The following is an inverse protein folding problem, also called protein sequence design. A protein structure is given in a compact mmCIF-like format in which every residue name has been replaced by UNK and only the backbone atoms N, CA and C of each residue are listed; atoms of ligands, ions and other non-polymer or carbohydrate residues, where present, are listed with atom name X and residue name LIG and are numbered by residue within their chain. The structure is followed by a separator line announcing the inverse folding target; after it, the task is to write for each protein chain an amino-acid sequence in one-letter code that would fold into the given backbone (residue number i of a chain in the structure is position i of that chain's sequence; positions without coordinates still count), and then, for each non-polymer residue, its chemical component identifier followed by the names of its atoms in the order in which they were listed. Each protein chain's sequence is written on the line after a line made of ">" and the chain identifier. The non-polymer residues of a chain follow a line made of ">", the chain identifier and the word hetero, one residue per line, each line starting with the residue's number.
data_IF_076141830511
#
_entry.id   IF_076141830511
#
_cell.length_a   1.000
_cell.length_b   1.000
_cell.length_c   1.000
_cell.angle_alpha   90.00
_cell.angle_beta   90.00
_cell.angle_gamma   90.00
#
_symmetry.space_group_name_H-M   'P 1'
#
loop_
_entity.id
_entity.type
_entity.pdbx_description
1 polymer ?
#
# COMPACT_ATOMS: atom_id res chain seq x y z
N UNK A 1 60.02 -4.31 -20.00
CA UNK A 1 58.16 -3.20 -19.56
C UNK A 1 58.27 -3.64 -18.19
N UNK A 2 58.74 -2.75 -17.23
CA UNK A 2 58.03 -2.79 -16.14
C UNK A 2 56.84 -2.14 -15.97
N UNK A 3 55.91 -3.17 -15.34
CA UNK A 3 54.63 -2.62 -14.74
C UNK A 3 54.48 -0.93 -14.17
N UNK A 4 53.76 -0.31 -14.03
CA UNK A 4 53.88 0.84 -13.40
C UNK A 4 53.27 0.16 -11.53
N UNK A 5 53.98 0.50 -10.81
CA UNK A 5 53.71 0.25 -9.56
C UNK A 5 52.16 0.94 -9.19
N UNK A 6 51.08 0.04 -9.08
CA UNK A 6 50.19 0.65 -8.53
C UNK A 6 50.08 0.68 -6.86
N UNK A 7 50.00 1.50 -6.43
CA UNK A 7 49.69 1.84 -4.92
C UNK A 7 49.18 0.94 -4.37
N UNK A 8 49.50 0.06 -3.36
CA UNK A 8 48.65 -0.87 -2.87
C UNK A 8 47.59 -0.34 -2.29
N UNK A 9 47.79 0.56 -1.78
CA UNK A 9 46.71 1.75 -0.73
C UNK A 9 45.39 2.01 -1.24
N UNK A 10 45.42 2.37 -2.53
CA UNK A 10 44.40 2.49 -3.46
C UNK A 10 43.56 0.78 -3.84
N UNK A 11 44.34 -0.20 -4.26
CA UNK A 11 43.43 -1.43 -4.38
C UNK A 11 42.92 -1.52 -3.01
N UNK A 12 43.12 -1.55 -1.99
CA UNK A 12 42.59 -1.96 -0.61
C UNK A 12 41.46 -1.00 -1.00
N UNK A 13 41.15 0.21 -0.67
CA UNK A 13 40.35 1.32 -1.15
C UNK A 13 39.29 0.88 -1.87
N UNK A 14 39.52 0.79 -3.16
CA UNK A 14 38.67 0.63 -4.19
C UNK A 14 37.76 -0.55 -3.74
N UNK A 15 38.11 -1.94 -3.43
CA UNK A 15 37.87 -3.18 -2.58
C UNK A 15 36.81 -2.78 -1.62
N UNK A 16 37.32 -2.39 -0.99
CA UNK A 16 36.27 -1.94 0.75
C UNK A 16 34.84 -1.09 -0.15
N UNK A 17 35.69 -0.09 -1.29
CA UNK A 17 34.30 0.86 -1.81
C UNK A 17 33.42 -0.35 -2.54
N UNK A 18 33.38 -1.06 -3.73
CA UNK A 18 32.95 -1.92 -4.43
C UNK A 18 32.22 -2.76 -3.43
N UNK A 19 33.03 -3.75 -2.25
CA UNK A 19 32.15 -4.39 -1.42
C UNK A 19 31.19 -3.72 -0.71
N UNK A 20 31.44 -2.51 -0.28
CA UNK A 20 29.90 -1.52 0.59
C UNK A 20 28.78 -1.09 -0.34
N UNK A 21 29.07 -0.65 -1.46
CA UNK A 21 28.22 -0.49 -2.69
C UNK A 21 27.53 -2.13 -2.94
N UNK A 22 28.33 -3.21 -2.63
CA UNK A 22 26.88 -4.43 -3.02
C UNK A 22 26.30 -4.95 -1.58
N UNK A 23 26.88 -4.46 -0.37
CA UNK A 23 26.60 -4.34 0.04
C UNK A 23 24.87 -4.16 0.58
N UNK A 24 25.20 -2.41 0.17
CA UNK A 24 23.78 -1.60 0.49
C UNK A 24 23.14 -2.02 -0.81
N UNK A 25 23.55 -2.48 -2.10
CA UNK A 25 22.24 -2.93 -3.28
C UNK A 25 21.65 -3.85 -2.97
N UNK A 26 22.41 -5.10 -2.41
CA UNK A 26 22.37 -6.08 -1.70
C UNK A 26 20.78 -6.34 -0.29
N UNK A 27 21.04 -5.56 0.23
CA UNK A 27 20.37 -4.67 1.05
C UNK A 27 18.96 -4.07 0.44
N UNK A 28 19.62 -3.36 -0.67
CA UNK A 28 17.89 -2.73 -0.97
C UNK A 28 17.13 -3.73 -1.61
N UNK A 29 18.19 -4.47 -2.25
CA UNK A 29 17.28 -5.64 -3.14
C UNK A 29 16.29 -6.13 -2.16
N UNK A 30 17.08 -6.97 -1.41
CA UNK A 30 16.27 -7.84 -0.10
C UNK A 30 14.99 -6.89 0.57
N UNK A 31 15.35 -5.71 0.70
CA UNK A 31 14.11 -4.78 1.30
C UNK A 31 13.15 -4.53 0.48
N UNK A 32 13.53 -4.23 -0.75
CA UNK A 32 12.09 -3.99 -2.28
C UNK A 32 11.80 -5.54 -1.86
N UNK A 33 12.28 -6.83 -2.17
CA UNK A 33 11.42 -7.85 -2.23
C UNK A 33 10.58 -8.42 -1.23
N UNK A 34 11.14 -7.83 0.27
CA UNK A 34 10.52 -8.24 1.15
C UNK A 34 9.45 -7.41 1.47
N UNK A 35 9.11 -6.49 1.25
CA UNK A 35 7.92 -5.14 0.79
C UNK A 35 7.27 -4.74 -0.35
N UNK A 36 7.57 -5.95 -1.31
CA UNK A 36 6.76 -5.94 -2.62
C UNK A 36 6.74 -4.76 -3.18
N UNK A 37 7.79 -3.83 -3.28
CA UNK A 37 7.76 -2.21 -3.38
C UNK A 37 6.45 -1.68 -2.80
N UNK A 38 5.97 -1.92 -1.81
CA UNK A 38 4.77 -1.04 -1.02
C UNK A 38 5.54 -0.36 0.07
N UNK A 39 4.78 1.06 0.37
CA UNK A 39 5.01 1.82 1.53
C UNK A 39 3.97 1.57 2.16
N UNK A 40 4.42 0.75 3.95
CA UNK A 40 3.16 0.52 4.58
C UNK A 40 2.79 2.04 5.67
N UNK A 41 1.69 2.06 5.73
CA UNK A 41 1.11 2.80 6.62
C UNK A 41 -0.04 4.16 6.46
N UNK A 42 -0.58 4.92 7.33
CA UNK A 42 -2.04 5.56 6.49
C UNK A 42 -1.56 6.63 5.84
N UNK A 43 -0.91 6.82 4.40
CA UNK A 43 -0.46 7.85 3.97
C UNK A 43 -1.76 9.03 3.58
N UNK A 44 -1.37 10.24 4.07
CA UNK A 44 -2.15 11.17 3.97
C UNK A 44 -2.76 11.65 2.53
N UNK A 45 -1.72 11.89 1.84
CA UNK A 45 -1.72 11.95 -0.13
C UNK A 45 -2.55 10.82 -0.53
N UNK A 46 -2.33 9.40 -0.29
CA UNK A 46 -2.86 8.55 -0.90
C UNK A 46 -4.50 8.54 -0.32
N UNK A 47 -4.75 8.42 0.83
CA UNK A 47 -5.65 8.95 1.61
C UNK A 47 -6.92 9.90 1.04
N UNK A 48 -6.24 11.50 0.69
CA UNK A 48 -7.23 12.09 -0.41
C UNK A 48 -7.38 11.85 -1.73
N UNK A 49 -6.46 11.05 -1.89
CA UNK A 49 -6.89 10.64 -3.46
C UNK A 49 -7.54 9.45 -3.51
N UNK A 50 -7.70 8.70 -2.74
CA UNK A 50 -8.78 7.51 -2.61
C UNK A 50 -10.38 8.43 -1.83
N UNK A 51 -10.35 8.99 -1.27
CA UNK A 51 -11.57 9.69 -0.93
C UNK A 51 -11.97 10.63 -1.50
N UNK A 52 -11.34 11.47 -2.74
CA UNK A 52 -11.31 12.28 -3.52
C UNK A 52 -12.29 10.92 -4.71
N UNK A 53 -11.74 10.37 -5.09
CA UNK A 53 -12.17 9.42 -6.27
C UNK A 53 -13.62 8.65 -5.41
N UNK A 54 -14.01 8.34 -4.24
CA UNK A 54 -14.81 7.77 -3.63
C UNK A 54 -16.23 9.01 -3.93
N UNK A 55 -15.83 10.13 -3.49
CA UNK A 55 -16.60 11.09 -3.55
C UNK A 55 -17.51 11.56 -5.25
N UNK A 56 -16.68 11.03 -6.00
CA UNK A 56 -17.28 11.42 -7.52
C UNK A 56 -17.94 9.83 -7.97
N UNK A 57 -17.62 8.72 -7.21
CA UNK A 57 -18.19 7.98 -7.76
C UNK A 57 -19.34 7.44 -6.41
N UNK A 58 -19.48 8.06 -5.47
CA UNK A 58 -20.08 7.72 -4.33
C UNK A 58 -21.25 8.59 -3.81
N UNK A 59 -22.14 9.15 -5.02
CA UNK A 59 -22.71 10.86 -5.03
C UNK A 59 -23.90 10.48 -4.11
N UNK A 60 -24.03 11.41 -2.71
CA UNK A 60 -24.70 11.05 -1.75
C UNK A 60 -24.19 10.30 -0.59
N UNK A 61 -23.32 9.80 -0.42
CA UNK A 61 -22.21 8.87 0.86
C UNK A 61 -21.21 10.27 1.21
N UNK A 62 -20.93 9.56 2.23
CA UNK A 62 -19.49 10.35 2.72
C UNK A 62 -18.99 9.20 3.27
N UNK A 63 -17.96 9.08 2.58
CA UNK A 63 -16.46 7.86 2.32
C UNK A 63 -15.19 8.54 2.95
N UNK A 64 -14.62 7.57 3.85
CA UNK A 64 -13.72 7.89 4.41
C UNK A 64 -12.72 6.85 4.06
N UNK A 65 -11.01 6.46 4.07
CA UNK A 65 -10.25 5.57 3.94
C UNK A 65 -9.29 5.73 4.63
N UNK A 66 -8.47 4.66 4.89
CA UNK A 66 -7.76 3.94 6.06
C UNK A 66 -6.66 3.19 5.01
N UNK A 67 -5.65 3.47 4.50
CA UNK A 67 -4.30 3.32 4.16
C UNK A 67 -3.98 2.20 4.44
N UNK A 68 -3.51 1.20 3.97
CA UNK A 68 -2.32 -0.51 4.50
C UNK A 68 -1.40 0.09 3.85
N UNK A 69 -1.47 0.45 2.63
CA UNK A 69 0.07 0.39 2.17
C UNK A 69 -0.31 0.68 0.75
N UNK A 70 0.48 1.59 -0.08
CA UNK A 70 0.60 2.00 -1.30
C UNK A 70 1.74 1.97 -2.42
N UNK A 71 1.60 2.20 -3.49
CA UNK A 71 3.37 2.35 -4.22
C UNK A 71 2.49 3.19 -5.46
N UNK A 72 3.47 3.52 -6.84
CA UNK A 72 3.06 4.06 -7.70
C UNK A 72 1.96 4.01 -8.55
N UNK A 73 1.55 2.51 -8.35
CA UNK A 73 0.05 2.27 -9.32
C UNK A 73 -0.96 1.55 -8.37
N UNK A 74 -0.66 1.43 -7.04
CA UNK A 74 -1.33 0.73 -6.42
C UNK A 74 -1.82 1.40 -5.10
N UNK A 75 -3.26 1.74 -4.40
CA UNK A 75 -3.40 2.03 -2.91
C UNK A 75 -4.58 0.83 -2.74
N UNK A 76 -4.17 -0.05 -1.33
CA UNK A 76 -4.66 -0.79 -0.52
C UNK A 76 -5.37 -0.23 0.56
N UNK A 77 -6.99 -0.04 0.88
CA UNK A 77 -7.12 0.59 1.92
C UNK A 77 -8.99 0.29 2.25
N UNK A 78 -8.32 0.34 3.51
CA UNK A 78 -10.04 0.45 4.08
C UNK A 78 -11.16 1.59 3.93
N UNK A 79 -12.28 1.43 3.51
CA UNK A 79 -13.04 2.36 3.42
C UNK A 79 -14.45 1.69 3.56
N UNK A 80 -14.91 3.25 4.78
CA UNK A 80 -15.99 3.35 5.06
C UNK A 80 -16.88 4.07 4.51
N UNK A 81 -18.33 3.97 4.14
CA UNK A 81 -18.64 4.57 3.08
C UNK A 81 -20.54 5.12 4.32
N UNK A 82 -20.93 6.13 4.56
CA UNK A 82 -22.16 6.64 4.64
C UNK A 82 -22.85 7.27 4.49
N UNK A 83 -24.38 7.38 4.35
CA UNK A 83 -25.48 7.93 3.91
C UNK A 83 -25.59 9.03 4.41
N UNK A 84 -26.14 10.09 3.67
CA UNK A 84 -25.73 11.50 4.55
C UNK A 84 -27.04 12.13 5.07
N UNK A 85 -28.30 11.16 4.82
CA UNK A 85 -29.60 11.43 5.01
C UNK A 85 -30.38 10.50 6.22
N UNK A 86 -29.81 9.72 6.66
CA UNK A 86 -30.75 8.68 7.49
C UNK A 86 -29.91 8.89 9.21
N UNK A 87 -30.85 9.10 9.99
CA UNK A 87 -30.32 8.84 11.24
C UNK A 87 -30.11 7.66 11.93
N UNK A 88 -29.95 6.50 10.70
CA UNK A 88 -29.42 5.72 11.59
C UNK A 88 -28.10 5.20 10.43
N UNK A 89 -27.08 5.61 10.68
CA UNK A 89 -26.33 5.48 9.54
C UNK A 89 -26.06 3.91 9.11
N UNK A 90 -26.24 3.61 7.84
CA UNK A 90 -26.28 2.45 7.55
C UNK A 90 -25.15 2.56 6.82
N UNK A 91 -24.04 1.77 7.07
CA UNK A 91 -22.56 1.89 6.24
C UNK A 91 -21.53 0.90 6.67
N UNK A 92 -21.23 0.45 5.70
CA UNK A 92 -20.15 -0.73 5.03
C UNK A 92 -18.65 -0.01 5.75
N UNK A 93 -17.84 -1.48 6.13
CA UNK A 93 -16.45 -1.09 6.30
C UNK A 93 -16.05 -2.49 5.73
N UNK A 94 -15.06 -1.67 4.81
CA UNK A 94 -14.60 -3.32 3.40
C UNK A 94 -12.92 -3.13 3.14
N UNK A 95 -12.28 -3.61 2.85
CA UNK A 95 -11.15 -3.21 1.88
C UNK A 95 -11.32 -3.39 0.59
N UNK A 96 -10.57 -2.32 -0.34
CA UNK A 96 -10.37 -2.07 -1.46
C UNK A 96 -9.30 -1.59 -1.88
N UNK A 97 -8.57 -2.37 -3.08
CA UNK A 97 -7.37 -1.80 -4.10
C UNK A 97 -7.91 -0.70 -5.04
N UNK A 98 -7.39 0.05 -5.08
CA UNK A 98 -7.47 1.36 -5.72
C UNK A 98 -6.29 1.18 -7.17
N UNK A 99 -6.45 1.46 -7.97
CA UNK A 99 -5.87 1.98 -9.06
C UNK A 99 -5.57 3.26 -8.94
N UNK A 100 -3.77 3.41 -9.68
CA UNK A 100 -3.01 4.83 -9.71
C UNK A 100 -2.73 5.38 -11.05
N UNK A 101 -2.82 5.78 -11.37
CA UNK A 101 -1.78 6.47 -12.48
C UNK A 101 -2.36 8.22 -12.98
N UNK A 102 -1.11 8.86 -13.39
CA UNK A 102 -0.79 9.93 -13.80
C UNK A 102 -1.61 11.03 -12.37
N UNK A 103 -1.25 10.67 -11.22
CA UNK A 103 -1.72 11.42 -9.80
C UNK A 103 -3.10 11.74 -9.59
N UNK A 104 -3.81 10.37 -10.19
CA UNK A 104 -5.47 10.41 -9.62
C UNK A 104 -5.42 8.64 -9.49
N UNK A 105 -6.79 8.49 -9.09
CA UNK A 105 -6.79 7.10 -8.69
C UNK A 105 -7.99 6.90 -9.81
N UNK A 106 -7.71 6.00 -10.38
CA UNK A 106 -8.61 5.29 -12.04
C UNK A 106 -9.73 4.79 -12.34
N UNK A 107 -9.74 3.63 -11.29
CA UNK A 107 -10.88 2.46 -11.06
C UNK A 107 -10.42 1.81 -9.74
N UNK A 108 -11.32 0.93 -9.20
CA UNK A 108 -10.77 0.25 -7.93
C UNK A 108 -11.44 -1.36 -8.27
N UNK A 109 -10.97 -2.14 -7.59
CA UNK A 109 -11.02 -3.18 -7.11
C UNK A 109 -11.98 -3.91 -5.67
N UNK A 110 -13.14 -4.35 -5.20
CA UNK A 110 -13.60 -5.06 -4.57
C UNK A 110 -13.37 -6.13 -3.91
N UNK A 111 -13.97 -6.46 -2.92
CA UNK A 111 -13.55 -8.61 -2.82
C UNK A 111 -15.21 -8.55 -3.09
N UNK A 112 -15.68 -9.66 -3.25
CA UNK A 112 -17.15 -10.12 -3.97
C UNK A 112 -17.76 -9.77 -2.58
N UNK A 113 -18.87 -9.49 -2.45
CA UNK A 113 -19.85 -9.50 -1.78
C UNK A 113 -20.80 -10.52 -1.23
N UNK A 114 -20.79 -11.26 -1.70
CA UNK A 114 -21.46 -12.84 -1.74
C UNK A 114 -21.57 -13.40 0.20
N UNK A 115 -20.27 -12.68 0.69
CA UNK A 115 -20.13 -13.40 1.94
C UNK A 115 -19.18 -14.62 2.17
N UNK A 116 -19.08 -15.09 3.17
CA UNK A 116 -18.94 -16.53 3.95
C UNK A 116 -16.88 -16.50 3.00
N UNK A 117 -17.03 -17.81 2.57
CA UNK A 117 -16.26 -18.40 2.10
C UNK A 117 -15.28 -17.47 0.53
N UNK A 118 -16.28 -17.19 -0.30
CA UNK A 118 -16.08 -16.59 -1.63
C UNK A 118 -15.25 -15.20 -1.17
N UNK A 119 -15.90 -14.85 0.17
CA UNK A 119 -15.59 -13.35 0.57
C UNK A 119 -14.12 -13.11 0.93
N UNK A 120 -14.18 -14.14 1.69
CA UNK A 120 -12.45 -14.58 2.26
C UNK A 120 -11.30 -14.99 1.03
N UNK A 121 -12.06 -15.67 0.28
CA UNK A 121 -11.14 -15.98 -1.08
C UNK A 121 -10.84 -14.74 -1.71
N UNK A 122 -11.91 -13.83 -1.88
CA UNK A 122 -11.62 -13.09 -2.81
C UNK A 122 -10.73 -11.78 -2.18
N UNK A 123 -10.20 -11.49 -0.73
CA UNK A 123 -9.71 -10.91 -0.25
C UNK A 123 -8.26 -11.11 0.09
N UNK A 124 -8.00 -12.60 -0.06
CA UNK A 124 -6.39 -13.09 -0.33
C UNK A 124 -6.20 -13.00 -1.52
N UNK A 125 -7.13 -12.89 -2.46
CA UNK A 125 -6.62 -12.74 -4.06
C UNK A 125 -6.33 -10.97 -3.82
N UNK A 126 -6.93 -10.10 -3.67
CA UNK A 126 -6.90 -8.84 -3.89
C UNK A 126 -5.65 -8.16 -2.97
N UNK A 127 -5.58 -8.98 -2.00
CA UNK A 127 -4.24 -8.07 -1.07
C UNK A 127 -3.24 -8.87 -1.12
N UNK A 128 -1.96 -8.07 -1.06
CA UNK A 128 -0.84 -8.82 -0.57
C UNK A 128 -1.15 -9.23 0.80
N UNK A 129 -0.34 -10.26 1.35
CA UNK A 129 -0.07 -11.17 2.25
C UNK A 129 -0.26 -9.90 3.54
N UNK A 130 0.88 -9.10 3.84
CA UNK A 130 1.25 -8.08 5.06
C UNK A 130 0.47 -7.67 5.00
N UNK A 131 -0.75 -6.89 3.41
CA UNK A 131 -1.69 -6.22 3.69
C UNK A 131 -2.85 -6.57 4.62
N UNK A 132 -2.82 -7.90 3.99
CA UNK A 132 -3.98 -8.94 4.60
C UNK A 132 -3.71 -8.65 6.92
N UNK A 133 -2.56 -9.52 6.65
CA UNK A 133 -2.21 -9.17 7.96
C UNK A 133 -2.34 -7.91 9.02
N UNK A 134 -2.15 -7.03 8.13
CA UNK A 134 -2.34 -5.53 8.81
C UNK A 134 -3.73 -5.05 9.02
N UNK A 135 -4.55 -5.39 8.02
CA UNK A 135 -6.05 -5.95 8.18
C UNK A 135 -6.82 -6.28 9.05
N UNK A 136 -6.07 -7.51 9.67
CA UNK A 136 -6.42 -8.28 10.60
C UNK A 136 -6.37 -7.74 11.82
N UNK A 137 -5.16 -6.99 12.19
CA UNK A 137 -4.78 -6.04 13.64
C UNK A 137 -4.78 -4.86 13.24
N UNK A 138 -5.47 -4.07 12.37
CA UNK A 138 -6.12 -3.01 12.90
C UNK A 138 -7.60 -2.73 13.20
N UNK A 139 -7.56 -2.31 13.53
CA UNK A 139 -9.45 -1.64 14.25
C UNK A 139 -9.50 0.02 13.07
N UNK A 140 -8.95 -0.61 11.97
CA UNK A 140 -9.67 0.68 10.74
C UNK A 140 -10.95 0.80 10.77
N UNK A 141 -11.99 0.03 10.83
CA UNK A 141 -13.31 0.28 10.99
C UNK A 141 -14.27 1.13 12.23
N UNK A 142 -13.46 0.84 13.25
CA UNK A 142 -13.49 1.82 14.28
C UNK A 142 -12.64 3.13 14.11
N UNK A 143 -11.66 3.37 13.34
CA UNK A 143 -10.84 4.59 13.49
C UNK A 143 -11.74 5.42 12.37
N UNK A 144 -12.00 4.67 11.71
CA UNK A 144 -13.17 5.54 10.27
C UNK A 144 -14.73 5.76 11.29
N UNK A 145 -14.94 5.62 12.54
CA UNK A 145 -16.11 6.23 13.26
C UNK A 145 -17.04 5.18 12.87
N UNK A 146 -17.14 3.53 12.72
CA UNK A 146 -18.23 2.92 12.32
C UNK A 146 -18.45 1.93 13.57
N UNK A 147 -17.44 2.02 14.46
CA UNK A 147 -17.92 1.04 15.87
C UNK A 147 -17.79 1.76 16.88
#
# INVERSE_FOLDING_TARGET
>A
MKLPFLPRIRIKRLILLVLFLALVAGGFAVYWWWTDGLAYGNDAPARQMTEHYLAQIRQGETCKTYVFAHNSEVIYAGVSCREKKHDHPSGFCDVWKFYYQDGAVTRHEQPDSDGGESYARSITKLLPPRVSDEKHNSNYCRELGLL
#
